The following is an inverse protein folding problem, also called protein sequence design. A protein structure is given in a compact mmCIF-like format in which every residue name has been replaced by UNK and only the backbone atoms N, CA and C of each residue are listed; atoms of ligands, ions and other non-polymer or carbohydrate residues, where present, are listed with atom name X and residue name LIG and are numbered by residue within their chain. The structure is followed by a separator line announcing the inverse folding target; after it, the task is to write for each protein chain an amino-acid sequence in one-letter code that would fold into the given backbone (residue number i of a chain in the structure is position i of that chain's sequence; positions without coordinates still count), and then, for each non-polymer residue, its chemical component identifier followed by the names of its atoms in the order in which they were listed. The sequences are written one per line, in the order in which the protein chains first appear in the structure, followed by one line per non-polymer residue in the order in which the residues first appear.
data_IF_793704401992
#
_entry.id   IF_793704401992
#
_cell.length_a   1.000
_cell.length_b   1.000
_cell.length_c   1.000
_cell.angle_alpha   90.00
_cell.angle_beta   90.00
_cell.angle_gamma   90.00
#
_symmetry.space_group_name_H-M   'P 1'
#
loop_
_entity.id
_entity.type
_entity.pdbx_description
1 polymer ?
#
# COMPACT_ATOMS: atom_id res chain seq x y z
N UNK A 1 -17.35 14.28 -14.43
CA UNK A 1 -16.32 13.35 -15.03
C UNK A 1 -15.20 13.35 -15.05
N UNK A 2 -14.24 13.36 -14.20
CA UNK A 2 -13.04 13.62 -14.28
C UNK A 2 -11.94 12.88 -14.35
N UNK A 3 -11.44 12.55 -15.52
CA UNK A 3 -10.30 11.66 -16.68
C UNK A 3 -9.05 11.85 -15.00
N UNK A 4 -8.65 10.80 -14.46
CA UNK A 4 -7.79 10.59 -13.39
C UNK A 4 -6.38 10.12 -14.12
N UNK A 5 -6.06 11.73 -14.62
CA UNK A 5 -4.32 11.09 -15.32
C UNK A 5 -3.45 11.43 -14.32
N UNK A 6 -2.64 10.57 -13.79
CA UNK A 6 -1.17 10.81 -13.68
C UNK A 6 -0.55 11.61 -12.63
N UNK A 7 -1.85 11.38 -12.09
CA UNK A 7 -1.03 12.30 -10.28
C UNK A 7 -0.30 12.03 -9.71
N UNK A 8 0.73 12.73 -9.45
CA UNK A 8 1.74 12.12 -8.36
C UNK A 8 1.69 11.87 -7.03
N UNK A 9 1.88 11.00 -6.40
CA UNK A 9 1.15 10.88 -4.58
C UNK A 9 1.12 12.03 -4.01
N UNK A 10 1.79 12.60 -3.96
CA UNK A 10 1.68 14.17 -3.62
C UNK A 10 0.59 14.56 -3.35
N UNK A 11 0.73 14.86 -5.16
CA UNK A 11 -0.63 15.95 -5.43
C UNK A 11 -1.92 15.25 -5.14
N UNK A 12 -2.47 13.25 -5.06
CA UNK A 12 -3.09 12.47 -4.38
C UNK A 12 -3.43 13.14 -3.10
N UNK A 13 -2.64 13.08 -1.96
CA UNK A 13 -2.32 13.36 -0.79
C UNK A 13 -3.27 15.01 -0.67
N UNK A 14 -2.29 15.78 -1.27
CA UNK A 14 -2.76 17.14 -1.44
C UNK A 14 -4.62 17.45 -2.20
N UNK A 15 -4.84 16.41 -2.99
CA UNK A 15 -6.23 16.15 -3.41
C UNK A 15 -7.20 15.53 -2.59
N UNK A 16 -6.74 14.89 -2.03
CA UNK A 16 -7.85 14.24 -0.92
C UNK A 16 -7.97 15.33 0.52
N UNK A 17 -6.74 15.97 1.23
CA UNK A 17 -6.95 17.06 2.23
C UNK A 17 -7.85 17.75 1.69
N UNK A 18 -7.79 18.76 0.33
CA UNK A 18 -8.40 19.79 0.16
C UNK A 18 -9.80 19.45 -0.44
N UNK A 19 -9.97 18.61 -1.19
CA UNK A 19 -11.22 18.34 -2.17
C UNK A 19 -12.38 17.53 -1.21
N UNK A 20 -11.51 16.61 -0.37
CA UNK A 20 -12.64 15.57 0.48
C UNK A 20 -12.50 15.97 1.83
N UNK A 21 -11.49 16.85 2.64
CA UNK A 21 -10.98 17.11 3.84
C UNK A 21 -10.48 15.94 4.71
N UNK A 22 -10.23 15.57 4.01
CA UNK A 22 -9.53 14.13 5.36
C UNK A 22 -8.54 14.07 5.16
N UNK A 23 -7.83 13.79 6.22
CA UNK A 23 -6.38 14.06 6.83
C UNK A 23 -5.90 12.76 6.55
N UNK A 24 -4.54 12.87 5.72
CA UNK A 24 -3.65 11.42 5.72
C UNK A 24 -2.83 11.12 6.80
N UNK A 25 -3.47 10.25 7.85
CA UNK A 25 -2.27 10.19 8.91
C UNK A 25 -1.18 8.99 8.48
N UNK A 26 0.05 9.17 8.85
CA UNK A 26 1.33 8.34 8.82
C UNK A 26 1.96 8.42 10.41
N UNK A 27 2.75 7.22 10.58
CA UNK A 27 3.21 6.71 11.70
C UNK A 27 4.59 6.27 11.32
N UNK A 28 5.39 6.01 12.11
CA UNK A 28 6.43 5.61 12.35
C UNK A 28 6.89 4.64 13.31
N UNK A 29 7.17 2.99 12.80
CA UNK A 29 7.40 2.26 13.33
C UNK A 29 8.87 1.30 13.25
N UNK A 30 9.55 1.37 14.00
CA UNK A 30 10.58 0.74 14.30
C UNK A 30 11.07 -0.62 15.17
N UNK A 31 11.40 -1.77 14.22
CA UNK A 31 11.44 -3.03 14.64
C UNK A 31 12.75 -3.23 14.49
N UNK A 32 13.05 -4.22 15.55
CA UNK A 32 14.44 -5.16 15.51
C UNK A 32 14.54 -6.11 14.54
N UNK A 33 13.45 -6.92 14.08
CA UNK A 33 13.77 -7.55 12.96
C UNK A 33 12.31 -7.35 12.55
N UNK A 34 12.41 -8.38 10.79
CA UNK A 34 11.49 -8.69 10.14
C UNK A 34 10.56 -9.26 10.13
N UNK A 35 10.78 -10.32 11.62
CA UNK A 35 10.04 -11.36 12.10
C UNK A 35 8.81 -10.44 12.75
N UNK A 36 9.42 -9.50 13.85
CA UNK A 36 8.61 -8.41 14.48
C UNK A 36 7.92 -7.48 13.71
N UNK A 37 8.45 -6.68 12.05
CA UNK A 37 7.13 -6.04 11.59
C UNK A 37 6.24 -7.43 10.65
N UNK A 38 6.48 -8.14 11.00
CA UNK A 38 5.52 -9.60 9.88
C UNK A 38 4.17 -9.89 11.20
N UNK A 39 4.82 -9.62 12.27
CA UNK A 39 3.59 -10.17 13.63
C UNK A 39 3.11 -8.63 13.38
N UNK A 40 3.39 -7.31 13.69
CA UNK A 40 2.95 -5.87 13.84
C UNK A 40 1.81 -5.97 12.52
N UNK A 41 2.32 -6.44 11.08
CA UNK A 41 1.87 -5.88 10.43
C UNK A 41 0.32 -6.86 10.12
N UNK A 42 0.62 -8.42 10.28
CA UNK A 42 -0.45 -9.15 10.84
C UNK A 42 -1.58 -8.55 11.68
N UNK A 43 -1.37 -8.33 13.15
CA UNK A 43 -2.21 -7.69 13.77
C UNK A 43 -2.47 -6.18 13.25
N UNK A 44 -1.99 -5.39 12.57
CA UNK A 44 -2.71 -4.19 11.93
C UNK A 44 -3.97 -4.67 11.01
N UNK A 45 -3.60 -5.96 9.83
CA UNK A 45 -4.59 -6.51 9.02
C UNK A 45 -5.41 -6.70 9.42
N UNK A 46 -5.79 -7.60 10.85
CA UNK A 46 -6.99 -8.33 11.64
C UNK A 46 -7.81 -7.23 11.77
N UNK A 47 -7.21 -6.03 12.17
CA UNK A 47 -7.64 -5.01 12.73
C UNK A 47 -8.32 -3.98 12.15
N UNK A 48 -7.69 -4.20 11.22
CA UNK A 48 -8.22 -2.90 9.76
C UNK A 48 -8.91 -3.96 8.63
N UNK A 49 -9.23 -5.11 8.85
CA UNK A 49 -10.01 -6.31 7.90
C UNK A 49 -9.10 -5.71 6.28
N UNK A 50 -8.68 -5.22 6.17
CA UNK A 50 -7.63 -5.13 5.10
C UNK A 50 -6.26 -5.43 4.32
N UNK A 51 -5.33 -6.17 3.83
CA UNK A 51 -4.47 -6.79 3.45
C UNK A 51 -3.11 -5.52 3.08
N UNK A 52 -2.33 -5.69 3.11
CA UNK A 52 -0.92 -5.32 2.91
C UNK A 52 -0.13 -5.73 1.88
N UNK A 53 -0.03 -5.77 0.71
CA UNK A 53 0.61 -6.57 -0.41
C UNK A 53 1.80 -6.20 -0.72
N UNK A 54 2.49 -7.00 -1.43
CA UNK A 54 3.61 -6.06 -1.99
C UNK A 54 3.33 -6.44 -3.73
N UNK A 55 3.61 -5.35 -4.49
CA UNK A 55 3.07 -5.61 -6.12
C UNK A 55 4.53 -5.31 -6.49
N UNK A 56 5.80 -5.13 -6.14
CA UNK A 56 7.23 -5.23 -6.90
C UNK A 56 7.80 -5.89 -5.96
N UNK A 57 9.27 -6.23 -6.62
CA UNK A 57 10.42 -6.54 -5.90
C UNK A 57 10.59 -5.42 -4.87
N UNK A 58 11.58 -5.52 -4.09
CA UNK A 58 12.42 -4.89 -2.93
C UNK A 58 13.45 -4.48 -3.86
N UNK A 59 13.85 -2.95 -3.68
CA UNK A 59 14.89 -2.12 -4.02
C UNK A 59 16.39 -2.22 -3.25
N UNK A 60 16.83 -2.05 -3.61
CA UNK A 60 18.56 -1.80 -3.00
C UNK A 60 18.74 -0.54 -2.79
N UNK A 61 19.11 0.18 -1.41
CA UNK A 61 19.25 1.42 -0.82
C UNK A 61 20.86 1.57 -1.45
N UNK A 62 20.96 3.37 -1.30
CA UNK A 62 22.67 3.41 -1.83
C UNK A 62 23.70 2.84 -0.53
N UNK A 63 22.52 2.44 0.77
CA UNK A 63 23.52 2.42 2.12
C UNK A 63 23.82 0.69 2.21
N UNK A 64 23.36 0.24 1.02
CA UNK A 64 23.28 -1.31 1.12
C UNK A 64 22.09 -2.19 2.30
N UNK A 65 20.97 -0.90 2.11
CA UNK A 65 19.75 -1.25 2.69
C UNK A 65 18.96 -1.87 1.90
N UNK A 66 17.79 -2.60 2.24
CA UNK A 66 16.57 -2.65 1.17
C UNK A 66 14.96 -2.02 1.49
N UNK A 67 14.77 -1.58 0.34
CA UNK A 67 13.43 -0.68 0.55
C UNK A 67 12.35 -2.03 -0.09
N UNK A 68 11.47 -2.37 0.69
CA UNK A 68 9.98 -2.81 0.16
C UNK A 68 8.54 -1.37 0.32
N UNK A 69 7.87 -1.95 -0.39
CA UNK A 69 6.31 -1.17 -0.18
C UNK A 69 5.13 -2.10 -0.58
N UNK A 70 4.44 -1.79 0.30
CA UNK A 70 3.57 -2.77 0.84
C UNK A 70 2.13 -1.40 0.51
N UNK A 71 0.91 -2.25 -0.52
CA UNK A 71 0.06 -1.20 -0.61
C UNK A 71 -1.60 -1.97 -0.02
N UNK A 72 -2.55 -1.22 0.27
CA UNK A 72 -3.70 -1.80 0.49
C UNK A 72 -4.11 -3.03 -0.72
N UNK A 73 -4.66 -4.40 -0.51
CA UNK A 73 -4.57 -5.08 -1.37
C UNK A 73 -6.00 -4.71 -2.51
N UNK A 74 -7.16 -3.85 -1.83
CA UNK A 74 -7.88 -2.84 -3.12
C UNK A 74 -7.56 -2.10 -4.05
N UNK A 75 -5.96 -1.40 -3.05
CA UNK A 75 -4.74 -0.07 -4.61
C UNK A 75 -4.95 -1.11 -5.64
N UNK A 76 -5.18 -0.05 -6.68
CA UNK A 76 -5.27 0.04 -8.26
C UNK A 76 -5.96 -0.55 -9.27
N UNK A 77 -6.14 -0.90 -10.20
CA UNK A 77 -7.03 -1.41 -11.47
C UNK A 77 -6.75 -2.16 -11.53
N UNK A 78 -8.19 -3.18 -11.79
CA UNK A 78 -8.11 -4.73 -11.79
C UNK A 78 -7.65 -5.00 -13.42
N UNK A 79 -6.69 -5.63 -13.94
CA UNK A 79 -6.23 -5.97 -15.02
C UNK A 79 -6.56 -7.24 -14.84
N UNK A 80 -6.79 -7.66 -16.85
CA UNK A 80 -7.39 -8.85 -16.91
C UNK A 80 -5.97 -9.51 -17.85
N UNK A 81 -5.07 -9.93 -16.76
CA UNK A 81 -3.71 -10.49 -17.46
C UNK A 81 -3.65 -12.14 -17.41
N UNK A 82 -3.70 -12.27 -18.81
CA UNK A 82 -3.74 -13.44 -19.78
C UNK A 82 -4.43 -13.84 -20.99
N UNK A 83 -4.18 -14.81 -21.81
CA UNK A 83 -5.53 -15.10 -22.94
C UNK A 83 -6.48 -15.04 -22.71
N UNK A 84 -7.84 -14.11 -21.66
CA UNK A 84 -8.97 -14.76 -21.34
C UNK A 84 -9.70 -16.24 -21.06
N UNK A 85 -8.80 -16.86 -21.27
CA UNK A 85 -9.37 -18.49 -21.47
C UNK A 85 -10.28 -18.17 -20.52
N UNK A 86 -9.93 -18.14 -19.18
CA UNK A 86 -10.57 -18.29 -17.85
C UNK A 86 -11.85 -17.63 -17.48
N UNK A 87 -13.22 -17.84 -17.54
CA UNK A 87 -13.67 -16.57 -17.23
C UNK A 87 -13.71 -16.12 -15.50
N UNK A 88 -13.78 -14.97 -15.50
CA UNK A 88 -14.14 -14.24 -14.10
C UNK A 88 -14.55 -15.12 -13.02
N UNK A 89 -14.00 -15.05 -11.60
CA UNK A 89 -15.31 -15.55 -10.88
C UNK A 89 -16.43 -14.68 -10.84
N UNK A 90 -17.63 -15.08 -10.31
CA UNK A 90 -18.55 -14.30 -10.32
C UNK A 90 -18.69 -13.03 -9.13
N UNK A 91 -17.82 -12.96 -7.86
CA UNK A 91 -17.73 -11.94 -7.42
C UNK A 91 -16.60 -10.65 -8.00
N UNK A 92 -16.15 -11.43 -9.02
CA UNK A 92 -15.33 -10.43 -10.26
C UNK A 92 -13.64 -9.81 -8.88
N UNK A 93 -13.44 -8.84 -9.47
CA UNK A 93 -12.80 -8.20 -8.39
C UNK A 93 -12.55 -7.68 -7.31
N UNK A 94 -12.07 -7.65 -6.21
CA UNK A 94 -11.35 -6.56 -4.91
C UNK A 94 -10.69 -5.62 -5.27
N UNK A 95 -10.56 -4.84 -6.66
CA UNK A 95 -9.75 -3.54 -6.75
C UNK A 95 -10.98 -2.26 -7.10
N UNK A 96 -10.80 -1.34 -5.83
CA UNK A 96 -11.34 -0.72 -6.08
C UNK A 96 -11.37 0.48 -7.48
N UNK A 97 -10.44 -0.02 -8.35
CA UNK A 97 -10.22 0.79 -9.52
C UNK A 97 -9.99 2.05 -9.88
N UNK A 98 -8.81 2.59 -8.46
CA UNK A 98 -8.60 4.32 -8.48
C UNK A 98 -7.17 3.58 -7.17
N UNK A 99 -6.60 4.69 -7.17
CA UNK A 99 -5.73 4.80 -5.74
C UNK A 99 -6.04 4.97 -4.43
N UNK A 100 -5.64 3.88 -3.92
CA UNK A 100 -5.93 4.08 -1.93
C UNK A 100 -4.55 4.95 -1.70
N UNK A 101 -4.60 5.61 -0.49
CA UNK A 101 -2.94 5.87 -0.18
C UNK A 101 -2.64 5.13 0.97
N UNK A 102 -3.37 4.43 1.62
CA UNK A 102 -3.16 3.49 2.73
C UNK A 102 -1.83 2.84 2.34
N UNK A 103 -0.82 2.49 2.64
CA UNK A 103 0.77 1.67 2.05
C UNK A 103 1.54 1.78 3.36
N UNK A 104 2.21 0.65 3.60
CA UNK A 104 3.66 0.54 4.14
C UNK A 104 4.81 0.44 3.28
N UNK A 105 5.31 1.58 3.57
CA UNK A 105 7.01 1.41 3.14
C UNK A 105 8.18 0.92 4.06
N UNK A 106 9.09 -0.32 3.84
CA UNK A 106 9.40 -0.82 4.90
C UNK A 106 10.82 -0.37 4.65
N UNK A 107 11.63 -0.28 5.36
CA UNK A 107 13.14 -0.04 4.99
C UNK A 107 13.80 -0.62 6.05
N UNK A 108 14.97 -1.93 5.38
CA UNK A 108 15.46 -2.95 6.22
C UNK A 108 17.00 -2.57 6.23
N UNK A 109 17.76 -2.07 6.97
CA UNK A 109 18.96 -1.71 7.10
C UNK A 109 20.34 -2.86 6.87
N UNK A 110 21.55 -2.63 7.03
CA UNK A 110 22.87 -3.81 6.85
C UNK A 110 22.71 -4.41 8.15
N UNK A 111 22.09 -4.05 9.49
CA UNK A 111 21.91 -4.79 10.41
C UNK A 111 20.87 -5.35 10.76
N UNK A 112 20.15 -5.68 9.63
CA UNK A 112 18.68 -6.71 9.84
C UNK A 112 17.73 -5.60 10.64
N UNK A 113 17.74 -4.51 11.01
CA UNK A 113 16.59 -3.45 11.51
C UNK A 113 16.02 -2.96 10.75
N UNK A 114 14.77 -3.16 10.99
CA UNK A 114 13.36 -2.54 10.20
C UNK A 114 12.96 -1.15 10.61
N UNK A 115 12.50 -0.22 9.32
CA UNK A 115 11.59 0.97 10.14
C UNK A 115 10.27 1.05 8.74
N UNK A 116 9.83 1.35 9.03
CA UNK A 116 8.30 1.14 8.80
C UNK A 116 7.73 2.65 8.55
N UNK A 117 7.94 3.00 7.06
CA UNK A 117 6.46 4.50 7.06
C UNK A 117 5.22 4.10 6.75
N UNK A 118 4.24 4.18 7.84
CA UNK A 118 2.92 3.74 7.75
C UNK A 118 2.12 4.84 7.28
N UNK A 119 0.92 4.80 6.33
CA UNK A 119 0.01 5.13 6.05
C UNK A 119 -1.14 4.34 6.32
N UNK A 120 -1.86 5.34 7.26
CA UNK A 120 -3.08 4.33 7.74
C UNK A 120 -4.83 4.41 6.83
N UNK A 121 -4.56 5.66 6.58
CA UNK A 121 -5.48 6.48 5.82
C UNK A 121 -6.12 5.34 4.55
N UNK A 122 -7.56 5.01 4.47
CA UNK A 122 -7.83 4.78 3.52
C UNK A 122 -8.93 5.64 2.80
N UNK A 123 -9.12 5.55 1.74
CA UNK A 123 -10.09 6.57 0.88
C UNK A 123 -10.79 5.58 -0.70
N UNK A 124 -11.77 6.03 -0.75
CA UNK A 124 -12.57 5.53 -1.56
C UNK A 124 -12.52 4.35 -1.04
N UNK A 125 -12.46 3.35 -0.13
CA UNK A 125 -13.01 2.53 0.25
C UNK A 125 -12.85 2.11 2.01
N UNK A 126 -13.39 0.94 2.48
CA UNK A 126 -13.31 0.73 4.33
C UNK A 126 -12.74 -0.46 4.24
#
# INVERSE_FOLDING_TARGET
MLVYELISKKALEDHVDLAHNITIEKDTHNFNTLEDFKLWKETIEKQTTSLYVKNTGSKSDKTGGTIAYFYCHRNGYYNTAGDKKRNMKMAGSNKINGNCPSKMKVYEDIESKVTVEFTKTHVGHG
#
